data_IF_248823770046
#
_entry.id   IF_248823770046
#
_cell.length_a   1.000
_cell.length_b   1.000
_cell.length_c   1.000
_cell.angle_alpha   90.00
_cell.angle_beta   90.00
_cell.angle_gamma   90.00
#
_symmetry.space_group_name_H-M   'P 1'
#
loop_
_entity.id
_entity.type
_entity.pdbx_description
1 polymer ?
#
# COMPACT_ATOMS: atom_id res chain seq x y z
N UNK A 1 -3.75 -27.96 -4.16
CA UNK A 1 -4.60 -26.95 -3.23
C UNK A 1 -4.62 -25.97 -4.26
N UNK A 2 -5.74 -25.05 -4.83
CA UNK A 2 -6.09 -23.99 -5.15
C UNK A 2 -5.61 -22.86 -4.61
N UNK A 3 -4.89 -21.58 -5.69
CA UNK A 3 -4.54 -20.58 -5.36
C UNK A 3 -5.53 -19.55 -4.24
N UNK A 4 -6.42 -20.09 -3.94
CA UNK A 4 -7.60 -19.34 -3.20
C UNK A 4 -8.15 -19.89 -1.95
N UNK A 5 -7.03 -20.14 -1.69
CA UNK A 5 -6.89 -21.37 0.04
C UNK A 5 -6.70 -19.88 1.31
N UNK A 6 -7.85 -19.45 1.23
CA UNK A 6 -7.99 -18.94 2.55
C UNK A 6 -6.29 -18.58 3.43
N UNK A 7 -6.00 -17.67 3.76
CA UNK A 7 -4.47 -17.95 4.39
C UNK A 7 -4.54 -16.84 5.21
N UNK A 8 -3.79 -17.21 7.05
CA UNK A 8 -3.74 -16.48 7.49
C UNK A 8 -2.16 -16.13 8.24
N UNK A 9 -1.55 -14.73 7.73
CA UNK A 9 -0.17 -14.65 7.92
C UNK A 9 0.11 -13.79 9.14
N UNK A 10 1.60 -13.44 10.03
CA UNK A 10 1.48 -12.52 10.90
C UNK A 10 2.80 -12.08 10.07
N UNK A 11 2.83 -10.85 10.18
CA UNK A 11 4.25 -9.70 9.17
C UNK A 11 4.28 -8.78 10.32
N UNK A 12 5.83 -8.94 10.38
CA UNK A 12 6.65 -7.58 11.48
C UNK A 12 7.00 -6.96 10.03
N UNK A 13 7.29 -5.28 10.34
CA UNK A 13 8.46 -4.66 9.59
C UNK A 13 8.82 -3.22 10.35
N UNK A 14 9.51 -2.85 10.41
CA UNK A 14 9.79 -1.44 10.70
C UNK A 14 8.90 -0.44 9.82
N UNK A 15 9.13 1.13 10.47
CA UNK A 15 8.60 1.91 9.21
C UNK A 15 9.01 2.19 7.69
N UNK A 16 10.27 2.10 7.47
CA UNK A 16 10.87 1.94 6.57
C UNK A 16 10.62 0.87 5.44
N UNK A 17 10.30 0.10 6.09
CA UNK A 17 9.42 -1.49 5.33
C UNK A 17 8.22 -1.12 5.08
N UNK A 18 7.22 -1.16 5.96
CA UNK A 18 6.21 -0.47 5.51
C UNK A 18 5.87 0.35 4.48
N UNK A 19 6.55 1.66 4.17
CA UNK A 19 6.21 2.81 3.57
C UNK A 19 6.72 1.98 2.20
N UNK A 20 7.72 1.18 2.26
CA UNK A 20 8.80 0.67 0.65
C UNK A 20 7.06 -0.90 0.37
N UNK A 21 6.81 -1.25 1.24
CA UNK A 21 5.56 -2.48 0.74
C UNK A 21 4.15 -1.59 0.30
N UNK A 22 4.24 -0.38 0.88
CA UNK A 22 2.59 0.69 0.70
C UNK A 22 2.98 0.69 -0.52
N UNK A 23 4.31 1.67 -0.53
CA UNK A 23 4.50 2.32 -2.20
C UNK A 23 4.44 1.25 -3.48
N UNK A 24 4.68 0.37 -3.38
CA UNK A 24 5.29 -0.89 -4.25
C UNK A 24 3.66 -1.73 -4.11
N UNK A 25 2.81 -1.95 -3.48
CA UNK A 25 1.67 -2.75 -3.51
C UNK A 25 0.61 -2.39 -3.45
N UNK A 26 0.32 -0.87 -3.31
CA UNK A 26 -0.45 0.21 -3.49
C UNK A 26 -1.01 0.61 -4.81
N UNK A 27 0.02 0.50 -5.73
CA UNK A 27 -0.11 0.96 -7.05
C UNK A 27 -1.18 0.11 -7.80
N UNK A 28 -1.43 0.45 -9.07
CA UNK A 28 -2.39 0.33 -10.00
C UNK A 28 -2.13 -1.46 -10.79
N UNK A 29 -0.74 -0.67 -10.72
CA UNK A 29 0.09 -2.18 -11.59
C UNK A 29 0.56 -3.56 -10.12
N UNK A 30 0.39 -2.74 -9.14
CA UNK A 30 -0.45 -3.88 -7.77
C UNK A 30 -1.55 -5.16 -8.76
N UNK A 31 -1.37 -6.58 -8.17
CA UNK A 31 -2.82 -7.10 -7.93
C UNK A 31 -3.80 -6.44 -7.27
N UNK A 32 -5.03 -6.83 -7.40
CA UNK A 32 -5.82 -5.82 -6.82
C UNK A 32 -6.50 -6.30 -5.42
N UNK A 33 -6.16 -8.23 -5.03
CA UNK A 33 -6.50 -8.15 -3.54
C UNK A 33 -5.53 -7.88 -2.57
N UNK A 34 -3.62 -7.91 -3.17
CA UNK A 34 -3.06 -7.17 -1.97
C UNK A 34 -2.92 -5.67 -1.95
N UNK A 35 -3.48 -5.38 -3.15
CA UNK A 35 -3.76 -3.25 -2.71
C UNK A 35 -4.55 -3.57 -1.99
N UNK A 36 -5.95 -4.09 -1.97
CA UNK A 36 -6.63 -3.99 -0.87
C UNK A 36 -6.28 -4.00 0.13
N UNK A 37 -5.92 -5.06 0.73
CA UNK A 37 -5.21 -5.26 2.31
C UNK A 37 -4.55 -4.37 2.32
N UNK A 38 -3.32 -3.28 1.73
CA UNK A 38 -2.65 -2.60 1.89
C UNK A 38 -3.12 -1.49 2.14
N UNK A 39 -4.48 -1.03 1.23
CA UNK A 39 -5.40 -0.29 2.07
C UNK A 39 -5.93 0.07 2.92
N UNK A 40 -5.97 -1.03 3.82
CA UNK A 40 -6.87 -1.41 5.16
C UNK A 40 -5.31 -1.31 6.37
N UNK A 41 -4.19 -1.77 5.79
CA UNK A 41 -3.33 -1.49 6.37
C UNK A 41 -2.32 -0.46 6.45
N UNK A 42 -2.80 0.92 5.49
CA UNK A 42 -2.40 2.41 5.39
C UNK A 42 -3.55 2.47 6.59
N UNK A 43 -4.73 2.66 6.45
CA UNK A 43 -5.85 3.47 7.67
C UNK A 43 -4.82 2.99 8.80
N UNK A 44 -5.17 1.83 9.51
CA UNK A 44 -4.36 1.51 10.95
C UNK A 44 -3.07 1.96 10.96
N UNK A 45 -2.23 2.06 9.97
CA UNK A 45 -0.65 3.19 10.16
C UNK A 45 -1.25 4.70 10.24
N UNK A 46 -1.61 4.84 9.55
CA UNK A 46 -2.25 6.45 9.69
C UNK A 46 -2.82 6.96 10.80
N UNK A 47 -3.97 5.99 11.47
CA UNK A 47 -4.30 6.20 12.66
C UNK A 47 -3.48 6.17 13.84
N UNK A 48 -1.97 4.95 14.42
CA UNK A 48 -1.08 5.03 14.77
C UNK A 48 0.18 5.70 15.19
N UNK A 49 0.71 6.40 13.53
CA UNK A 49 2.09 6.92 13.14
C UNK A 49 1.59 8.24 12.03
N UNK A 50 0.55 8.97 12.41
CA UNK A 50 0.03 9.66 11.07
C UNK A 50 1.36 10.60 10.50
N UNK A 51 2.45 11.35 11.21
CA UNK A 51 3.27 11.52 10.63
C UNK A 51 4.69 10.93 9.71
N UNK A 52 4.53 9.62 9.72
CA UNK A 52 5.59 8.73 8.97
C UNK A 52 4.79 8.41 7.65
N UNK A 53 3.04 8.65 7.60
CA UNK A 53 2.51 7.91 6.55
C UNK A 53 1.43 9.03 5.74
N UNK A 54 1.35 10.41 6.44
CA UNK A 54 0.64 11.63 5.76
C UNK A 54 0.66 11.70 4.14
N UNK A 55 1.70 11.60 3.76
CA UNK A 55 2.42 11.54 2.55
C UNK A 55 1.98 10.52 1.49
N UNK A 56 1.27 9.50 1.92
CA UNK A 56 0.36 8.66 1.11
C UNK A 56 -1.41 9.20 1.45
N UNK A 57 -1.72 8.81 0.20
CA UNK A 57 -3.32 9.27 -0.14
C UNK A 57 -4.18 7.91 -0.53
N UNK A 58 -4.97 7.84 -0.30
CA UNK A 58 -6.05 6.63 -0.32
C UNK A 58 -6.90 6.85 -1.69
N UNK A 59 -6.96 6.65 -2.62
CA UNK A 59 -8.23 7.04 -3.72
C UNK A 59 -8.67 6.34 -3.81
N UNK A 60 -10.02 6.40 -2.69
CA UNK A 60 -11.15 5.48 -3.00
C UNK A 60 -12.11 5.41 -4.66
N UNK A 61 -11.81 5.64 -4.93
CA UNK A 61 -12.69 5.70 -6.77
C UNK A 61 -12.59 4.87 -7.43
N UNK A 62 -11.05 4.86 -7.37
CA UNK A 62 -9.55 3.78 -7.78
C UNK A 62 -9.20 2.36 -7.32
N UNK A 63 -9.61 2.48 -5.87
CA UNK A 63 -8.52 1.46 -5.13
C UNK A 63 -7.52 1.14 -5.13
N UNK A 64 -6.55 2.85 -4.98
CA UNK A 64 -5.02 2.89 -5.32
C UNK A 64 -4.61 3.69 -4.11
N UNK A 65 -3.35 3.78 -3.78
CA UNK A 65 -2.37 4.35 -3.14
C UNK A 65 -1.24 5.35 -3.78
N UNK A 66 -1.89 6.35 -3.38
CA UNK A 66 -0.79 7.85 -4.08
C UNK A 66 0.18 7.62 -3.49
N UNK A 67 1.27 8.62 -3.90
CA UNK A 67 2.77 9.01 -3.11
C UNK A 67 3.01 10.08 -3.44
N UNK A 68 3.05 11.15 -2.45
CA UNK A 68 3.36 12.54 -2.95
C UNK A 68 4.72 12.71 -3.48
N UNK A 69 5.86 11.73 -3.30
CA UNK A 69 6.93 11.70 -4.45
C UNK A 69 6.85 10.87 -5.90
N UNK A 70 5.51 10.32 -6.13
CA UNK A 70 5.79 9.34 -7.62
C UNK A 70 5.62 10.47 -8.61
N UNK A 71 5.82 12.00 -8.30
CA UNK A 71 5.44 12.87 -9.62
C UNK A 71 6.93 12.71 -10.12
N UNK A 72 8.09 12.11 -9.86
CA UNK A 72 9.14 12.14 -10.68
C UNK A 72 9.52 11.13 -11.74
N UNK A 73 8.28 10.10 -11.40
CA UNK A 73 9.09 8.67 -12.49
C UNK A 73 7.80 8.49 -13.67
N UNK A 74 6.69 9.71 -13.90
CA UNK A 74 6.16 9.75 -14.68
C UNK A 74 6.98 9.49 -16.39
N UNK A 75 7.87 9.65 -16.70
CA UNK A 75 8.62 9.50 -18.01
C UNK A 75 9.19 9.17 -18.69
N UNK A 76 9.16 7.32 -18.48
CA UNK A 76 9.26 6.46 -18.88
C UNK A 76 8.41 5.45 -18.77
N UNK A 77 7.78 4.84 -20.04
CA UNK A 77 7.28 3.80 -20.75
C UNK A 77 6.03 3.64 -21.63
#
# INVERSE_FOLDING_TARGET
>A
LPNAVQSEIVVTANFREWRHVIALRGRADAQWEIRRTIIEILKILKERAPTVFEDFEIDGGRQLVLHAGDAGERGKD
#
